data_IF_555821961809
#
_entry.id   IF_555821961809
#
_cell.length_a   1.000
_cell.length_b   1.000
_cell.length_c   1.000
_cell.angle_alpha   90.00
_cell.angle_beta   90.00
_cell.angle_gamma   90.00
#
_symmetry.space_group_name_H-M   'P 1'
#
loop_
_entity.id
_entity.type
_entity.pdbx_description
1 polymer ?
#
# COMPACT_ATOMS: atom_id res chain seq x y z
N UNK A 1 -19.22 -8.00 13.84
CA UNK A 1 -19.82 -6.87 14.74
C UNK A 1 -21.05 -6.08 13.41
N UNK A 2 -21.95 -5.24 13.68
CA UNK A 2 -22.69 -5.33 12.92
C UNK A 2 -21.95 -3.70 12.16
N UNK A 3 -22.11 -3.94 10.95
CA UNK A 3 -21.28 -2.96 9.70
C UNK A 3 -22.36 -1.21 10.19
N UNK A 4 -22.06 -0.48 10.54
CA UNK A 4 -23.14 0.85 10.35
C UNK A 4 -22.05 1.55 9.14
N UNK A 5 -23.77 2.24 8.19
CA UNK A 5 -23.24 2.88 7.64
C UNK A 5 -23.37 4.07 7.71
N UNK A 6 -21.85 5.14 8.11
CA UNK A 6 -21.89 6.71 8.75
C UNK A 6 -22.49 7.30 7.30
N UNK A 7 -22.25 7.12 6.14
CA UNK A 7 -22.18 7.84 5.18
C UNK A 7 -22.47 6.95 3.42
N UNK A 8 -22.59 7.82 2.53
CA UNK A 8 -22.48 7.30 1.19
C UNK A 8 -22.33 8.29 0.57
N UNK A 9 -21.31 7.47 -0.43
CA UNK A 9 -20.71 9.03 -1.43
C UNK A 9 -20.73 7.52 -2.80
N UNK A 10 -21.40 8.61 -3.84
CA UNK A 10 -21.51 8.20 -4.97
C UNK A 10 -21.24 8.89 -5.76
N UNK A 11 -20.52 8.86 -7.68
CA UNK A 11 -20.11 10.02 -8.32
C UNK A 11 -20.90 11.58 -9.15
N UNK A 12 -22.26 11.25 -8.37
CA UNK A 12 -22.90 12.53 -8.23
C UNK A 12 -22.95 13.18 -7.18
N UNK A 13 -22.35 12.97 -6.22
CA UNK A 13 -22.23 13.71 -4.88
C UNK A 13 -20.73 14.17 -4.92
N UNK A 14 -19.90 14.42 -6.35
CA UNK A 14 -18.54 14.74 -6.81
C UNK A 14 -19.05 16.14 -7.87
N UNK A 15 -20.23 16.27 -8.21
CA UNK A 15 -20.23 16.85 -9.13
C UNK A 15 -20.85 18.75 -8.84
N UNK A 16 -19.91 19.52 -9.27
CA UNK A 16 -19.95 20.82 -8.53
C UNK A 16 -19.14 21.21 -7.88
N UNK A 17 -18.64 20.18 -7.38
CA UNK A 17 -16.78 21.03 -7.17
C UNK A 17 -16.27 21.57 -7.65
N UNK A 18 -15.10 22.38 -7.34
CA UNK A 18 -14.25 23.06 -8.29
C UNK A 18 -12.74 22.06 -8.67
N UNK A 19 -12.67 22.39 -9.71
CA UNK A 19 -11.64 21.97 -9.93
C UNK A 19 -9.78 22.39 -9.35
N UNK A 20 -9.81 22.20 -8.06
CA UNK A 20 -8.36 22.60 -7.26
C UNK A 20 -7.32 21.75 -8.21
N UNK A 21 -6.18 22.28 -8.45
CA UNK A 21 -5.39 21.19 -9.20
C UNK A 21 -4.33 21.19 -7.95
N UNK A 22 -5.22 20.04 -6.84
CA UNK A 22 -4.29 19.81 -5.91
C UNK A 22 -2.97 19.22 -6.03
N UNK A 23 -1.68 20.10 -5.94
CA UNK A 23 0.03 19.47 -5.97
C UNK A 23 0.07 18.68 -4.61
N UNK A 24 1.27 18.07 -5.20
CA UNK A 24 1.74 17.13 -3.96
C UNK A 24 2.99 17.74 -3.59
N UNK A 25 3.04 17.82 -2.03
CA UNK A 25 4.42 18.85 -1.47
C UNK A 25 4.73 18.13 -0.71
N UNK A 26 6.55 18.97 -0.31
CA UNK A 26 7.09 18.05 0.82
C UNK A 26 7.54 16.22 1.33
N UNK A 27 7.32 16.16 -0.24
CA UNK A 27 7.62 14.32 0.01
C UNK A 27 9.28 14.12 0.34
N UNK A 28 9.03 13.38 1.43
CA UNK A 28 10.34 12.68 1.97
C UNK A 28 10.18 11.25 2.19
N UNK A 29 11.43 10.67 2.10
CA UNK A 29 11.61 9.20 2.27
C UNK A 29 11.56 9.36 3.78
N UNK A 30 10.94 7.89 4.76
CA UNK A 30 10.62 8.35 6.05
C UNK A 30 11.69 7.03 6.26
N UNK A 31 11.02 5.56 6.09
CA UNK A 31 11.81 4.68 5.97
C UNK A 31 11.83 3.52 5.19
N UNK A 32 12.18 2.41 5.01
CA UNK A 32 12.12 1.33 4.34
C UNK A 32 12.39 -0.29 5.27
N UNK A 33 12.12 -1.32 4.56
CA UNK A 33 11.72 -2.86 4.93
C UNK A 33 11.87 -3.45 3.85
N UNK A 34 12.44 -4.98 3.68
CA UNK A 34 11.98 -5.93 3.15
C UNK A 34 11.26 -6.66 3.89
N UNK A 35 10.07 -7.68 3.17
CA UNK A 35 9.58 -8.88 3.67
C UNK A 35 10.86 -9.95 3.70
N UNK A 36 10.64 -11.00 4.80
CA UNK A 36 12.08 -12.22 4.50
C UNK A 36 11.06 -13.36 4.25
N UNK A 37 11.59 -14.59 3.73
CA UNK A 37 11.19 -15.95 3.62
C UNK A 37 11.40 -16.20 4.96
N UNK A 38 10.34 -16.78 5.56
CA UNK A 38 9.97 -16.97 7.19
C UNK A 38 8.84 -17.74 7.40
N UNK A 39 9.24 -18.67 8.46
CA UNK A 39 7.33 -19.18 8.65
C UNK A 39 6.83 -17.90 9.81
N UNK A 40 7.30 -17.23 10.43
CA UNK A 40 6.71 -16.04 10.97
C UNK A 40 6.76 -14.87 10.04
N UNK A 41 5.75 -13.78 10.23
CA UNK A 41 6.03 -12.45 9.48
C UNK A 41 7.16 -12.01 9.97
N UNK A 42 7.94 -11.84 9.10
CA UNK A 42 9.36 -11.25 9.43
C UNK A 42 9.89 -10.26 8.54
N UNK A 43 10.80 -8.83 8.74
CA UNK A 43 11.19 -8.04 8.04
C UNK A 43 12.34 -7.25 8.62
N UNK A 44 13.57 -7.54 7.29
CA UNK A 44 14.42 -6.44 7.65
C UNK A 44 14.38 -4.99 7.61
N UNK A 45 15.34 -3.89 8.24
CA UNK A 45 15.58 -2.79 8.43
C UNK A 45 16.94 -2.29 8.85
N UNK A 46 17.12 -1.13 7.57
CA UNK A 46 16.28 -0.66 6.76
C UNK A 46 16.51 -1.41 5.76
N UNK A 47 15.82 -1.64 4.52
CA UNK A 47 15.18 -2.60 3.60
C UNK A 47 15.97 -1.55 2.62
N UNK A 48 16.55 -2.76 1.06
CA UNK A 48 17.12 -2.34 0.51
C UNK A 48 16.59 -3.00 -0.77
N UNK A 49 16.53 -2.65 -2.25
CA UNK A 49 15.82 -2.91 -3.34
C UNK A 49 16.80 -4.23 -4.02
N UNK A 50 15.94 -5.03 -4.64
CA UNK A 50 16.56 -5.76 -5.25
C UNK A 50 16.84 -4.89 -6.54
N UNK A 51 17.99 -5.60 -7.17
CA UNK A 51 18.29 -4.97 -9.31
C UNK A 51 17.72 -5.77 -9.94
N UNK A 52 16.71 -4.72 -10.43
CA UNK A 52 15.63 -5.03 -11.76
C UNK A 52 14.52 -6.46 -11.66
N UNK A 53 12.93 -6.65 -11.72
CA UNK A 53 12.64 -6.43 -10.72
C UNK A 53 11.34 -7.43 -10.97
N UNK A 54 10.05 -7.89 -10.27
CA UNK A 54 10.14 -7.31 -8.94
C UNK A 54 8.99 -8.67 -7.92
N UNK A 55 8.27 -9.04 -7.91
CA UNK A 55 6.73 -8.18 -7.04
C UNK A 55 5.58 -9.21 -6.41
N UNK A 56 4.96 -8.67 -5.46
CA UNK A 56 3.54 -8.69 -5.41
C UNK A 56 3.04 -7.98 -4.01
N UNK A 57 1.64 -7.62 -3.86
CA UNK A 57 1.24 -6.61 -2.45
C UNK A 57 1.58 -7.82 -1.23
N UNK A 58 2.76 -7.93 -0.85
CA UNK A 58 2.71 -9.37 0.46
C UNK A 58 1.92 -9.16 1.73
N UNK A 59 1.93 -7.29 2.27
CA UNK A 59 1.01 -6.97 3.07
C UNK A 59 0.36 -7.72 4.01
N UNK A 60 -0.53 -7.75 3.30
CA UNK A 60 -1.91 -8.64 3.28
C UNK A 60 -2.09 -9.90 3.46
N UNK A 61 -1.33 -10.39 2.24
CA UNK A 61 -0.79 -11.95 2.35
C UNK A 61 0.45 -12.37 3.18
N UNK A 62 0.93 -11.75 4.22
CA UNK A 62 1.85 -12.17 5.11
C UNK A 62 1.45 -12.09 6.75
N UNK A 63 0.81 -11.02 6.84
CA UNK A 63 0.10 -10.59 7.92
C UNK A 63 -1.32 -10.26 8.22
N UNK A 64 -2.32 -10.83 7.41
CA UNK A 64 -3.63 -10.29 6.79
C UNK A 64 -4.42 -9.80 8.28
N UNK A 65 -4.11 -10.28 9.48
CA UNK A 65 -4.97 -10.14 10.70
C UNK A 65 -4.50 -8.19 11.10
N UNK A 66 -3.71 -8.06 10.35
CA UNK A 66 -3.25 -6.42 10.42
C UNK A 66 -1.99 -6.03 9.31
N UNK A 67 -2.78 -5.87 8.48
CA UNK A 67 -1.66 -5.46 6.93
C UNK A 67 -0.67 -4.46 7.20
N UNK A 68 -0.93 -3.43 8.11
CA UNK A 68 0.00 -2.24 8.31
C UNK A 68 1.09 -2.25 9.74
N UNK A 69 0.96 -3.39 10.64
CA UNK A 69 1.88 -3.24 11.26
C UNK A 69 2.64 -3.54 11.16
N UNK A 70 3.29 -3.89 9.97
CA UNK A 70 5.15 -3.67 9.79
C UNK A 70 5.27 -2.42 9.44
N UNK A 71 4.31 -2.05 8.78
CA UNK A 71 4.92 -0.10 8.46
C UNK A 71 4.82 0.82 9.72
N UNK A 72 4.07 0.52 10.48
CA UNK A 72 4.40 0.79 11.95
C UNK A 72 5.23 0.70 13.45
N UNK A 73 5.70 -0.84 12.73
CA UNK A 73 7.01 -1.56 13.05
C UNK A 73 8.36 -0.67 13.50
N UNK A 74 8.35 -0.06 11.83
CA UNK A 74 9.54 0.07 10.98
C UNK A 74 9.65 1.52 11.00
N UNK A 75 8.56 2.31 11.37
CA UNK A 75 8.30 3.91 11.65
C UNK A 75 9.36 4.16 12.92
N UNK A 76 8.93 3.37 13.77
CA UNK A 76 9.22 3.40 15.49
C UNK A 76 10.67 2.56 15.87
N UNK A 77 10.72 1.63 14.96
CA UNK A 77 12.31 1.52 15.08
C UNK A 77 13.06 2.08 14.19
N UNK A 78 12.87 3.24 13.39
CA UNK A 78 14.00 3.65 13.02
C UNK A 78 13.96 4.94 13.22
N UNK A 79 12.41 5.73 13.85
CA UNK A 79 12.05 7.02 14.34
C UNK A 79 11.09 7.05 16.04
N UNK A 80 12.42 6.64 16.88
CA UNK A 80 11.12 6.22 18.06
C UNK A 80 10.54 7.25 19.08
N UNK A 81 10.91 8.45 18.00
CA UNK A 81 9.80 9.96 18.76
C UNK A 81 8.96 10.36 17.58
N UNK A 82 8.79 9.84 16.67
CA UNK A 82 7.71 10.05 15.87
C UNK A 82 6.03 10.52 16.14
N UNK A 83 5.74 11.07 16.03
CA UNK A 83 4.26 11.56 16.62
C UNK A 83 3.29 11.54 15.10
N UNK A 84 3.15 10.20 15.71
CA UNK A 84 1.90 9.58 14.70
C UNK A 84 0.58 10.63 14.93
N UNK A 85 0.62 11.24 15.77
CA UNK A 85 -0.64 12.05 16.07
C UNK A 85 -0.87 13.44 15.18
N UNK A 86 0.40 13.68 14.60
CA UNK A 86 0.30 14.73 13.53
C UNK A 86 -0.13 14.43 12.58
N UNK A 87 0.01 13.04 11.99
CA UNK A 87 -0.44 12.57 10.38
C UNK A 87 -1.85 12.56 10.27
N UNK A 88 -2.33 12.57 9.07
CA UNK A 88 -4.13 12.73 9.07
C UNK A 88 -4.56 11.25 8.16
N UNK A 89 -3.47 11.12 7.44
CA UNK A 89 -3.90 9.52 7.21
C UNK A 89 -2.62 8.52 6.68
N UNK A 90 -2.72 7.50 7.03
CA UNK A 90 -1.70 6.34 7.08
C UNK A 90 -2.36 5.42 6.05
N UNK A 91 -2.21 4.84 4.83
CA UNK A 91 -2.32 4.35 3.78
C UNK A 91 -1.49 3.22 2.86
N UNK A 92 -1.89 2.28 1.83
CA UNK A 92 -1.54 1.93 0.78
C UNK A 92 -1.43 2.29 -0.45
N UNK A 93 -0.78 2.51 -1.80
CA UNK A 93 -0.58 2.89 -2.74
C UNK A 93 -1.84 1.96 -3.70
N UNK A 94 -2.14 0.72 -3.00
CA UNK A 94 -3.56 0.21 -3.72
C UNK A 94 -4.43 1.26 -3.67
N UNK A 95 -4.99 1.59 -2.52
CA UNK A 95 -6.31 2.47 -1.59
C UNK A 95 -6.35 3.35 -2.65
N UNK A 96 -5.28 4.52 -2.69
CA UNK A 96 -5.17 5.78 -3.88
C UNK A 96 -5.13 5.48 -5.28
N UNK A 97 -4.76 4.17 -6.22
CA UNK A 97 -5.46 3.72 -7.18
C UNK A 97 -6.42 3.18 -7.21
N UNK A 98 -7.34 2.46 -6.25
CA UNK A 98 -8.56 2.13 -6.49
C UNK A 98 -9.66 3.21 -6.40
N UNK A 99 -9.33 4.31 -5.15
CA UNK A 99 -10.42 5.36 -5.19
C UNK A 99 -10.19 6.75 -6.39
N UNK A 100 -9.04 6.72 -7.07
CA UNK A 100 -8.22 7.38 -8.39
C UNK A 100 -9.14 6.49 -9.04
N UNK A 101 -9.13 5.45 -9.74
CA UNK A 101 -10.03 4.42 -10.40
C UNK A 101 -11.42 4.57 -10.23
N UNK A 102 -11.73 4.99 -9.01
CA UNK A 102 -13.26 4.89 -8.83
C UNK A 102 -13.62 6.85 -9.15
N UNK A 103 -12.95 7.30 -9.14
CA UNK A 103 -13.45 8.74 -9.34
C UNK A 103 -12.64 9.27 -10.85
N UNK A 104 -12.01 8.54 -11.52
CA UNK A 104 -12.29 8.52 -12.94
C UNK A 104 -11.43 6.95 -13.49
N UNK A 105 -13.10 6.50 -14.24
CA UNK A 105 -12.97 5.17 -14.73
C UNK A 105 -11.91 5.38 -15.89
N UNK A 106 -11.63 5.95 -16.79
CA UNK A 106 -10.25 6.16 -17.91
C UNK A 106 -9.22 5.79 -17.47
N UNK A 107 -8.62 5.54 -16.02
CA UNK A 107 -7.32 5.18 -15.83
C UNK A 107 -7.55 3.66 -14.98
N UNK A 108 -8.62 3.10 -15.17
CA UNK A 108 -8.56 1.69 -15.29
C UNK A 108 -8.20 0.83 -16.19
N UNK A 109 -7.54 0.24 -15.97
CA UNK A 109 -7.18 -0.81 -16.94
C UNK A 109 -8.03 -1.90 -17.54
N UNK A 110 -8.91 -2.30 -16.39
CA UNK A 110 -10.09 -3.10 -16.42
C UNK A 110 -11.13 -2.69 -15.67
N UNK A 111 -12.32 -3.53 -15.62
CA UNK A 111 -14.03 -3.21 -15.13
C UNK A 111 -13.40 -3.05 -13.46
N UNK A 112 -13.79 -2.20 -12.98
CA UNK A 112 -14.20 -1.31 -11.85
C UNK A 112 -14.43 -2.66 -10.84
N UNK A 113 -13.52 -3.72 -10.50
CA UNK A 113 -14.31 -4.59 -9.37
C UNK A 113 -13.94 -3.96 -8.14
N UNK A 114 -15.49 -4.99 -7.61
CA UNK A 114 -15.95 -4.86 -6.44
C UNK A 114 -14.87 -3.98 -5.03
N UNK A 115 -14.42 -3.24 -4.24
CA UNK A 115 -13.46 -3.35 -3.58
C UNK A 115 -14.26 -2.47 -1.68
N UNK A 116 -13.28 -3.04 -0.61
CA UNK A 116 -13.75 -2.24 0.45
C UNK A 116 -12.53 -2.29 1.27
N UNK A 117 -12.45 -1.08 1.49
CA UNK A 117 -11.30 0.08 2.52
C UNK A 117 -11.74 -0.01 3.67
N UNK A 118 -11.40 -1.09 4.67
CA UNK A 118 -12.03 -0.50 6.54
C UNK A 118 -10.74 0.35 6.71
N UNK A 119 -11.25 0.94 7.82
CA UNK A 119 -10.76 2.45 8.34
C UNK A 119 -10.71 2.38 9.81
N UNK A 120 -9.78 2.76 10.71
CA UNK A 120 -9.68 2.78 11.65
C UNK A 120 -9.91 4.38 12.20
N UNK A 121 -9.88 4.97 13.44
CA UNK A 121 -9.45 6.12 13.53
C UNK A 121 -8.91 5.85 14.97
N UNK A 122 -7.80 6.87 15.19
CA UNK A 122 -7.12 6.99 16.76
C UNK A 122 -6.99 8.70 16.35
N UNK A 123 -7.19 9.41 17.78
CA UNK A 123 -7.31 10.56 17.90
C UNK A 123 -7.76 11.32 16.51
N UNK A 124 -6.78 11.85 15.72
CA UNK A 124 -7.34 12.49 14.35
C UNK A 124 -6.53 12.08 13.08
N UNK A 125 -5.83 11.00 13.81
CA UNK A 125 -5.33 10.09 12.06
C UNK A 125 -6.18 8.90 11.81
N UNK A 126 -6.40 8.93 10.67
CA UNK A 126 -7.23 7.89 9.94
C UNK A 126 -6.28 6.72 9.41
N UNK A 127 -6.15 5.43 9.54
CA UNK A 127 -5.56 3.98 9.04
C UNK A 127 -6.27 3.46 8.21
N UNK A 128 -5.95 3.46 6.91
CA UNK A 128 -6.85 2.84 6.02
C UNK A 128 -6.33 1.40 5.28
N UNK A 129 -6.46 0.36 6.01
CA UNK A 129 -6.52 -1.02 5.03
C UNK A 129 -7.28 -1.24 3.87
N UNK A 130 -6.96 -2.55 3.21
CA UNK A 130 -7.98 -2.83 2.30
C UNK A 130 -8.41 -4.07 2.94
N UNK A 131 -9.61 -4.32 2.68
CA UNK A 131 -10.11 -6.12 3.22
C UNK A 131 -10.18 -6.45 1.58
N UNK A 132 -9.20 -7.28 1.65
CA UNK A 132 -9.07 -8.23 0.18
C UNK A 132 -9.43 -9.51 0.78
N UNK A 133 -10.53 -10.00 -0.15
CA UNK A 133 -11.42 -10.94 -0.27
C UNK A 133 -10.15 -12.58 -0.86
N UNK A 134 -9.16 -12.11 -1.89
CA UNK A 134 -8.43 -13.03 -2.31
C UNK A 134 -7.01 -12.20 -1.98
N UNK A 135 -6.55 -12.63 -1.04
CA UNK A 135 -4.73 -12.14 -0.25
C UNK A 135 -3.86 -13.10 -1.51
N UNK A 136 -4.12 -14.25 -2.04
CA UNK A 136 -3.52 -15.02 -3.08
C UNK A 136 -4.55 -15.15 -4.37
N UNK A 137 -4.40 -14.13 -5.68
CA UNK A 137 -4.81 -15.11 -6.66
C UNK A 137 -4.20 -16.10 -7.13
N UNK A 138 -4.70 -17.23 -6.93
CA UNK A 138 -4.45 -18.83 -7.08
C UNK A 138 -4.79 -19.03 -8.86
N UNK A 139 -3.66 -19.01 -9.65
CA UNK A 139 -3.71 -19.17 -10.80
C UNK A 139 -4.42 -20.24 -11.42
N UNK A 140 -5.00 -20.86 -11.69
CA UNK A 140 -5.87 -21.95 -12.09
C UNK A 140 -4.86 -22.87 -12.53
N UNK A 141 -5.07 -23.92 -12.80
CA UNK A 141 -3.71 -24.69 -14.01
C UNK A 141 -4.64 -24.75 -15.25
N UNK A 142 -3.74 -24.49 -15.92
CA UNK A 142 -4.17 -24.21 -17.74
C UNK A 142 -4.56 -22.61 -17.82
N UNK A 143 -4.67 -21.36 -16.64
CA UNK A 143 -4.63 -20.19 -17.13
C UNK A 143 -3.68 -19.47 -17.30
N UNK A 144 -2.98 -19.05 -18.58
CA UNK A 144 -2.15 -18.08 -18.87
C UNK A 144 -1.94 -17.18 -17.89
N UNK A 145 -1.10 -17.22 -17.04
CA UNK A 145 -0.27 -16.26 -16.08
C UNK A 145 0.66 -15.45 -17.06
N UNK A 146 0.97 -13.86 -17.57
CA UNK A 146 1.79 -13.52 -17.63
C UNK A 146 3.40 -14.20 -17.62
N UNK A 147 4.35 -14.16 -18.00
CA UNK A 147 5.68 -14.82 -17.85
C UNK A 147 6.52 -13.62 -16.97
N UNK A 148 5.95 -12.93 -16.19
CA UNK A 148 6.77 -11.92 -15.02
C UNK A 148 7.35 -13.22 -13.71
N UNK A 149 6.50 -13.73 -13.33
CA UNK A 149 7.07 -14.08 -12.51
C UNK A 149 8.33 -15.46 -12.44
N UNK A 150 9.05 -16.12 -13.42
CA UNK A 150 9.90 -16.66 -14.02
C UNK A 150 11.03 -15.72 -14.93
N UNK A 151 11.10 -14.72 -15.35
CA UNK A 151 11.29 -13.50 -15.83
C UNK A 151 12.04 -13.11 -14.41
N UNK A 152 11.22 -12.71 -13.99
CA UNK A 152 11.91 -12.09 -12.41
C UNK A 152 12.80 -12.74 -11.72
N UNK A 153 12.94 -14.01 -11.37
CA UNK A 153 13.74 -14.72 -10.79
C UNK A 153 15.02 -14.41 -12.24
N UNK A 154 14.43 -14.73 -13.32
CA UNK A 154 16.11 -14.96 -13.99
C UNK A 154 16.66 -13.75 -14.01
N UNK A 155 16.38 -12.41 -13.89
CA UNK A 155 17.31 -11.95 -14.07
C UNK A 155 17.22 -10.63 -12.86
N UNK A 156 16.90 -10.99 -11.68
CA UNK A 156 16.94 -10.12 -10.86
C UNK A 156 18.34 -10.66 -9.53
N UNK A 157 18.43 -9.33 -8.78
CA UNK A 157 19.53 -9.79 -7.49
C UNK A 157 19.12 -9.78 -6.12
N UNK A 158 18.57 -10.50 -5.31
CA UNK A 158 18.28 -9.64 -3.61
C UNK A 158 19.66 -9.00 -3.11
N UNK A 159 19.52 -7.97 -2.42
CA UNK A 159 20.77 -7.73 -1.89
C UNK A 159 20.99 -7.58 -0.50
N UNK A 160 19.14 -8.51 -0.02
CA UNK A 160 19.18 -8.76 1.46
C UNK A 160 18.67 -10.49 1.26
N UNK A 161 19.91 -10.66 2.30
CA UNK A 161 19.43 -12.95 2.14
C UNK A 161 17.80 -12.95 2.11
N UNK A 162 17.21 -14.28 1.43
CA UNK A 162 16.13 -14.43 1.73
C UNK A 162 14.92 -12.90 1.86
N UNK A 163 15.05 -11.70 0.92
CA UNK A 163 14.42 -11.02 0.80
C UNK A 163 13.42 -11.41 -0.11
N UNK A 164 12.04 -11.22 -0.43
CA UNK A 164 11.03 -11.56 -0.67
C UNK A 164 10.13 -9.99 -1.66
N UNK A 165 10.56 -9.22 -1.25
CA UNK A 165 9.68 -7.73 -1.43
C UNK A 165 10.34 -6.58 -0.56
N UNK A 166 10.64 -5.32 -1.18
CA UNK A 166 11.15 -4.40 -0.86
C UNK A 166 10.22 -3.43 -0.93
N UNK A 167 9.94 -2.46 0.45
CA UNK A 167 8.82 -1.88 0.75
C UNK A 167 9.49 -0.41 1.03
N UNK A 168 8.92 1.01 0.87
CA UNK A 168 9.21 2.31 1.19
C UNK A 168 8.30 2.60 1.81
N UNK A 169 8.47 3.98 3.15
CA UNK A 169 7.48 4.51 3.38
C UNK A 169 7.97 6.22 2.87
N UNK A 170 7.06 7.00 2.64
CA UNK A 170 7.13 8.40 2.19
C UNK A 170 5.99 9.10 3.20
N UNK A 171 6.44 10.09 3.01
CA UNK A 171 5.20 11.12 3.60
C UNK A 171 5.39 11.99 2.96
N UNK A 172 3.93 12.89 2.57
CA UNK A 172 3.66 14.22 1.81
C UNK A 172 2.50 14.80 1.81
N UNK A 173 2.44 15.86 1.74
CA UNK A 173 1.45 16.99 1.90
C UNK A 173 0.50 16.60 0.41
N UNK A 174 -0.85 16.44 0.40
CA UNK A 174 -1.29 16.91 -0.29
C UNK A 174 -2.71 17.45 -0.06
N UNK A 175 -3.24 18.51 -0.81
CA UNK A 175 -4.46 18.90 -0.36
C UNK A 175 -4.94 19.38 1.35
N UNK A 176 -3.74 20.11 1.70
CA UNK A 176 -3.82 20.26 3.48
C UNK A 176 -3.74 19.19 4.11
N UNK A 177 -3.70 17.82 3.59
CA UNK A 177 -3.79 16.62 4.36
C UNK A 177 -2.56 16.12 4.42
N UNK A 178 -1.58 15.70 5.35
CA UNK A 178 -0.50 14.56 5.60
C UNK A 178 -0.36 13.43 5.24
N UNK A 179 -0.09 12.79 4.39
CA UNK A 179 -0.14 11.39 4.34
C UNK A 179 1.25 10.55 4.66
N UNK A 180 0.62 9.17 4.84
CA UNK A 180 1.63 7.93 4.70
C UNK A 180 1.55 7.27 4.11
N UNK A 181 2.57 7.14 3.12
CA UNK A 181 1.71 6.09 1.93
C UNK A 181 3.13 4.91 2.16
N UNK A 182 2.72 3.50 2.08
CA UNK A 182 3.90 2.50 2.17
C UNK A 182 3.29 1.86 1.13
N UNK A 183 4.48 1.94 0.21
CA UNK A 183 4.41 0.67 -1.31
C UNK A 183 5.64 -0.41 -1.46
N UNK A 184 5.22 -1.23 -2.07
CA UNK A 184 6.45 -2.31 -2.67
C UNK A 184 7.18 -1.06 -3.75
N UNK A 185 8.75 -1.60 -3.95
CA UNK A 185 9.06 -1.02 -4.74
C UNK A 185 10.72 -1.76 -5.36
N UNK A 186 10.21 -1.26 -6.67
CA UNK A 186 10.55 -2.97 -7.36
C UNK A 186 12.10 -2.19 -7.50
N UNK A 187 12.39 -1.80 -8.21
CA UNK A 187 13.99 -1.47 -8.23
C UNK A 187 14.35 0.03 -7.76
N UNK A 188 15.81 0.15 -7.71
CA UNK A 188 16.28 1.79 -7.57
C UNK A 188 16.51 2.01 -9.00
#
# INVERSE_FOLDING_TARGET
MTSIRIASISRMDLEGHEETAPSITDVKHLSSYNWMESVTPTIAIPGCPPLWPPPKVQNAARHPESPLEPLFRVLYTTHPSFDIGAVDLVTIRNNIRVLLSFINPSLSKYRLEPFTIEFEITGKTAVFCRAETETVKNIRLGAVAGFGHEFEKAYTRNQVDRSTGHHRIINYSFDGLRLIVCYETEAN
#
